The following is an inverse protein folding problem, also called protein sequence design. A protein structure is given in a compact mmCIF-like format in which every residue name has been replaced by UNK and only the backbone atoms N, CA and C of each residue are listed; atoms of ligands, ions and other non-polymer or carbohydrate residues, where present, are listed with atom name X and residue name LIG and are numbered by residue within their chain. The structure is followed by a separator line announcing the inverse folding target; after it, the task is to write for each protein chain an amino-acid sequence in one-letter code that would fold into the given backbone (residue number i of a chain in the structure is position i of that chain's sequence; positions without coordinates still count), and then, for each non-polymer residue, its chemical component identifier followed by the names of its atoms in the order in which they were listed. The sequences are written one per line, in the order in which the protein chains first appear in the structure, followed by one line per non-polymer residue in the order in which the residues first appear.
data_IF_314101881795
#
_entry.id   IF_314101881795
#
_cell.length_a   1.000
_cell.length_b   1.000
_cell.length_c   1.000
_cell.angle_alpha   90.00
_cell.angle_beta   90.00
_cell.angle_gamma   90.00
#
_symmetry.space_group_name_H-M   'P 1'
#
loop_
_entity.id
_entity.type
_entity.pdbx_description
1 polymer ?
#
# COMPACT_ATOMS: atom_id res chain seq x y z
N UNK A 1 -7.92 3.37 0.57
CA UNK A 1 -7.74 2.13 0.74
C UNK A 1 -7.96 1.02 1.49
N UNK A 2 -7.39 0.50 2.45
CA UNK A 2 -7.97 -0.69 3.36
C UNK A 2 -9.60 -0.38 3.95
N UNK A 3 -10.08 1.13 4.33
CA UNK A 3 -10.94 1.94 5.15
C UNK A 3 -12.20 1.59 3.84
N UNK A 4 -11.69 1.60 2.52
CA UNK A 4 -12.62 1.88 1.52
C UNK A 4 -13.21 0.58 1.02
N UNK A 5 -12.00 -0.11 0.84
CA UNK A 5 -12.48 -1.20 0.35
C UNK A 5 -12.46 -3.02 1.19
N UNK A 6 -12.00 -2.92 2.15
CA UNK A 6 -11.78 -4.20 3.09
C UNK A 6 -12.61 -4.00 4.49
N UNK A 7 -12.47 -2.78 5.20
CA UNK A 7 -13.07 -2.58 6.41
C UNK A 7 -12.97 -0.82 6.78
N UNK A 8 -14.47 -0.59 6.67
CA UNK A 8 -14.52 1.26 6.56
C UNK A 8 -14.18 1.50 8.25
N UNK A 9 -14.37 0.43 9.37
CA UNK A 9 -13.42 0.30 10.67
C UNK A 9 -12.17 0.63 11.04
N UNK A 10 -11.54 0.19 10.28
CA UNK A 10 -9.89 -0.02 9.88
C UNK A 10 -9.30 1.29 9.95
N UNK A 11 -8.57 1.24 11.80
CA UNK A 11 -7.91 2.15 12.58
C UNK A 11 -6.47 1.82 12.64
N UNK A 12 -5.62 2.62 12.33
CA UNK A 12 -4.27 2.44 12.64
C UNK A 12 -3.66 4.00 13.39
N UNK A 13 -2.38 3.66 14.13
CA UNK A 13 -1.88 4.87 14.75
C UNK A 13 -0.31 4.97 13.92
N UNK A 14 0.46 5.74 13.84
CA UNK A 14 1.08 5.62 13.35
C UNK A 14 2.36 6.38 14.65
N UNK A 15 3.88 5.74 14.46
CA UNK A 15 4.54 5.88 15.22
C UNK A 15 5.15 7.79 14.72
N UNK A 16 5.63 8.23 16.00
CA UNK A 16 6.97 9.20 15.40
C UNK A 16 7.92 8.85 15.33
N UNK A 17 9.31 9.24 14.46
CA UNK A 17 10.18 8.82 14.56
C UNK A 17 11.10 8.35 15.59
N UNK A 18 11.12 8.85 16.98
CA UNK A 18 11.40 9.20 18.33
C UNK A 18 11.13 7.46 18.61
N UNK A 19 9.88 7.27 18.53
CA UNK A 19 9.23 5.69 19.34
C UNK A 19 9.62 4.96 18.08
N UNK A 20 9.48 5.47 16.51
CA UNK A 20 10.03 4.22 15.74
C UNK A 20 12.01 3.47 15.83
N UNK A 21 12.34 4.39 16.48
CA UNK A 21 14.04 4.45 16.67
C UNK A 21 14.22 3.18 17.72
N UNK A 22 13.29 3.55 18.99
CA UNK A 22 13.47 2.62 20.21
C UNK A 22 12.56 1.21 19.54
N UNK A 23 11.86 0.70 18.35
CA UNK A 23 11.35 -0.80 18.32
C UNK A 23 12.25 -1.29 17.39
N UNK A 24 12.57 -0.77 16.14
CA UNK A 24 13.17 -1.12 15.68
C UNK A 24 14.81 -1.70 15.85
N UNK A 25 15.48 -2.74 15.58
CA UNK A 25 16.52 -3.57 16.45
C UNK A 25 17.79 -2.87 15.28
N UNK A 26 17.09 -2.62 13.42
CA UNK A 26 18.15 -1.93 12.70
C UNK A 26 17.63 -0.95 11.48
N UNK A 27 17.82 0.22 11.42
CA UNK A 27 17.15 1.00 10.24
C UNK A 27 16.62 0.18 9.18
N UNK A 28 15.69 0.95 8.61
CA UNK A 28 15.48 0.36 7.10
C UNK A 28 15.60 1.46 6.24
N UNK A 29 16.12 0.77 5.00
CA UNK A 29 15.69 1.55 3.44
C UNK A 29 14.27 1.83 2.86
N UNK A 30 14.86 3.55 3.21
CA UNK A 30 13.61 4.25 2.53
C UNK A 30 13.93 4.99 0.79
N UNK A 31 13.58 4.55 0.02
CA UNK A 31 14.29 4.95 -1.34
C UNK A 31 12.77 5.09 -2.20
N UNK A 32 12.92 5.81 -3.44
CA UNK A 32 12.23 5.36 -4.76
C UNK A 32 13.21 5.04 -5.92
N UNK A 33 13.07 4.60 -6.41
CA UNK A 33 13.68 3.43 -7.53
C UNK A 33 13.12 3.93 -8.83
N UNK A 34 13.68 4.58 -9.92
CA UNK A 34 13.58 5.03 -11.28
C UNK A 34 12.92 3.66 -11.81
N UNK A 35 11.92 3.84 -12.43
CA UNK A 35 11.28 3.05 -13.40
C UNK A 35 11.12 2.67 -14.88
N UNK A 36 11.91 4.31 -14.84
CA UNK A 36 11.79 4.29 -16.64
C UNK A 36 12.55 3.36 -17.43
N UNK A 37 13.63 2.75 -17.25
CA UNK A 37 13.76 1.42 -18.00
C UNK A 37 12.60 0.70 -17.92
N UNK A 38 12.33 0.41 -16.68
CA UNK A 38 10.90 -0.94 -17.13
C UNK A 38 9.79 -0.19 -17.51
N UNK A 39 9.73 1.07 -17.38
CA UNK A 39 8.22 1.29 -18.14
C UNK A 39 8.52 1.78 -19.70
N UNK A 40 9.77 2.09 -20.13
CA UNK A 40 9.72 1.93 -21.68
C UNK A 40 9.69 0.34 -21.99
N UNK A 41 10.03 -0.54 -21.51
CA UNK A 41 9.70 -2.12 -22.30
C UNK A 41 8.39 -2.50 -22.21
N UNK A 42 7.70 -1.65 -21.04
CA UNK A 42 6.29 -2.28 -20.70
C UNK A 42 5.36 -1.44 -20.46
N UNK A 43 5.33 -0.52 -21.50
CA UNK A 43 4.23 1.20 -21.72
C UNK A 43 3.41 0.73 -20.30
N UNK A 44 2.34 -0.39 -20.82
CA UNK A 44 1.49 -0.91 -19.69
C UNK A 44 1.30 -1.18 -18.45
N UNK A 45 2.84 -0.75 -17.72
CA UNK A 45 3.00 -1.52 -16.48
C UNK A 45 2.50 -0.55 -15.57
N UNK A 46 1.41 -0.67 -14.39
CA UNK A 46 0.80 0.23 -13.87
C UNK A 46 1.64 0.51 -12.61
N UNK A 47 1.03 2.12 -12.25
CA UNK A 47 1.87 2.89 -10.89
C UNK A 47 1.21 2.19 -10.08
N UNK A 48 2.02 2.40 -9.00
CA UNK A 48 1.36 1.22 -7.24
C UNK A 48 0.39 1.55 -6.95
N UNK A 49 -0.18 2.91 -6.86
CA UNK A 49 -1.52 3.14 -6.25
C UNK A 49 -2.89 2.33 -7.43
N UNK A 50 -2.70 1.99 -8.37
CA UNK A 50 -3.14 1.51 -9.47
C UNK A 50 -3.34 0.17 -9.66
N UNK A 51 -2.43 -0.22 -9.57
CA UNK A 51 -2.21 -1.65 -9.15
C UNK A 51 -2.31 -2.50 -8.09
N UNK A 52 -2.34 -1.61 -7.11
CA UNK A 52 -2.56 -2.16 -5.80
C UNK A 52 -4.55 -2.12 -5.45
N UNK A 53 -5.11 -1.16 -6.89
CA UNK A 53 -6.33 -1.20 -6.76
C UNK A 53 -7.07 -2.30 -7.09
N UNK A 54 -6.60 -2.01 -8.80
CA UNK A 54 -6.72 -3.64 -9.58
C UNK A 54 -6.71 -4.86 -9.22
N UNK A 55 -5.57 -4.84 -8.66
CA UNK A 55 -4.93 -6.26 -8.40
C UNK A 55 -5.09 -7.16 -7.09
N UNK A 56 -5.48 -6.04 -5.98
CA UNK A 56 -5.07 -6.14 -4.66
C UNK A 56 -6.29 -5.97 -4.52
N UNK A 57 -7.44 -4.72 -3.87
CA UNK A 57 -8.12 -3.93 -3.26
C UNK A 57 -9.63 -4.37 -3.82
N UNK A 58 -9.70 -4.18 -5.33
CA UNK A 58 -10.91 -4.31 -5.73
C UNK A 58 -11.63 -5.83 -5.76
N UNK A 59 -10.30 -7.16 -6.11
CA UNK A 59 -10.55 -8.21 -5.66
C UNK A 59 -11.01 -9.13 -4.46
N UNK A 60 -10.07 -8.19 -3.38
CA UNK A 60 -10.79 -8.52 -1.89
C UNK A 60 -11.67 -7.62 -1.24
N UNK A 61 -12.23 -6.95 -2.52
CA UNK A 61 -13.38 -6.08 -1.76
C UNK A 61 -14.36 -6.67 -1.03
N UNK A 62 -15.35 -6.36 0.56
CA UNK A 62 -15.87 -7.61 1.20
C UNK A 62 -17.06 -6.40 0.45
N UNK A 63 -18.04 -7.26 0.39
CA UNK A 63 -19.54 -6.68 0.13
C UNK A 63 -20.20 -7.03 1.31
N UNK A 64 -20.55 -6.25 2.28
CA UNK A 64 -21.55 -5.81 3.20
C UNK A 64 -22.38 -6.87 2.91
N UNK A 65 -22.62 -8.23 3.24
CA UNK A 65 -23.87 -9.03 3.69
C UNK A 65 -25.05 -8.43 4.61
N UNK A 66 -25.84 -7.33 3.60
CA UNK A 66 -26.91 -6.81 4.87
C UNK A 66 -27.67 -8.36 5.19
N UNK A 67 -27.96 -8.29 6.55
CA UNK A 67 -28.81 -9.14 6.96
C UNK A 67 -30.09 -8.61 7.41
#
# INVERSE_FOLDING_TARGET
MCREFIDPSFAWKNFTLEEQAKVIVAPRSNNELDATKLKTEFPEMLSIKEALVKFVFEPNKKTEIKG
#
